data_IF_488436933391
#
_entry.id   IF_488436933391
#
_cell.length_a   1.000
_cell.length_b   1.000
_cell.length_c   1.000
_cell.angle_alpha   90.00
_cell.angle_beta   90.00
_cell.angle_gamma   90.00
#
_symmetry.space_group_name_H-M   'P 1'
#
loop_
_entity.id
_entity.type
_entity.pdbx_description
1 polymer ?
#
# COMPACT_ATOMS: atom_id res chain seq x y z
N UNK A 1 9.42 -21.78 5.04
CA UNK A 1 7.77 -21.71 5.48
C UNK A 1 7.64 -19.82 5.35
N UNK A 2 6.40 -19.80 4.56
CA UNK A 2 5.95 -17.76 4.06
C UNK A 2 4.92 -18.28 4.67
N UNK A 3 4.15 -17.18 5.31
CA UNK A 3 2.87 -16.35 5.70
C UNK A 3 2.42 -15.53 4.68
N UNK A 4 1.13 -15.49 4.29
CA UNK A 4 0.99 -14.20 3.24
C UNK A 4 -0.67 -13.97 3.35
N UNK A 5 -1.03 -12.54 3.84
CA UNK A 5 -2.15 -12.12 4.10
C UNK A 5 -3.11 -12.01 3.00
N UNK A 6 -4.20 -12.39 2.46
CA UNK A 6 -4.71 -12.09 1.43
C UNK A 6 -5.19 -11.05 1.07
N UNK A 7 -5.48 -10.09 -0.32
CA UNK A 7 -5.56 -9.02 -0.24
C UNK A 7 -6.90 -8.70 -1.33
N UNK A 8 -7.51 -9.92 -1.11
CA UNK A 8 -9.09 -10.35 -2.19
C UNK A 8 -9.72 -11.50 -1.29
N UNK A 9 -11.01 -11.17 -1.92
CA UNK A 9 -11.92 -12.74 -1.48
C UNK A 9 -11.95 -13.84 -2.91
N UNK A 10 -11.79 -15.16 -2.16
CA UNK A 10 -11.78 -16.29 -3.04
C UNK A 10 -12.67 -17.29 -2.45
N UNK A 11 -13.65 -17.67 -3.79
CA UNK A 11 -14.30 -18.71 -3.47
C UNK A 11 -14.28 -19.61 -4.59
N UNK A 12 -13.79 -20.92 -4.24
CA UNK A 12 -13.58 -21.83 -5.23
C UNK A 12 -14.38 -22.67 -5.61
N UNK A 13 -15.96 -22.39 -5.44
CA UNK A 13 -17.56 -22.48 -6.04
C UNK A 13 -17.33 -21.74 -7.33
N UNK A 14 -16.90 -20.78 -7.18
CA UNK A 14 -16.84 -19.72 -8.36
C UNK A 14 -15.96 -19.71 -9.20
N UNK A 15 -14.53 -21.18 -9.26
CA UNK A 15 -13.58 -20.67 -10.06
C UNK A 15 -13.63 -21.97 -11.11
N UNK A 16 -13.68 -21.55 -11.95
CA UNK A 16 -13.92 -22.48 -13.42
C UNK A 16 -12.07 -22.96 -13.91
N UNK A 17 -11.28 -22.85 -12.97
CA UNK A 17 -10.11 -22.91 -13.74
C UNK A 17 -9.00 -24.45 -12.43
N UNK A 18 -9.94 -24.02 -11.33
CA UNK A 18 -9.65 -25.13 -10.10
C UNK A 18 -9.85 -26.48 -10.78
N UNK A 19 -9.47 -27.18 -10.73
CA UNK A 19 -9.96 -29.12 -11.01
C UNK A 19 -10.74 -29.55 -10.70
N UNK A 20 -11.10 -29.19 -9.12
CA UNK A 20 -12.06 -29.71 -8.34
C UNK A 20 -12.37 -28.80 -7.38
N UNK A 21 -13.87 -28.31 -6.97
CA UNK A 21 -14.09 -27.52 -5.96
C UNK A 21 -13.60 -27.77 -5.02
N UNK A 22 -14.02 -28.84 -4.42
CA UNK A 22 -13.65 -29.54 -3.22
C UNK A 22 -12.09 -29.39 -2.23
N UNK A 23 -11.02 -29.26 -3.66
CA UNK A 23 -9.87 -28.99 -3.26
C UNK A 23 -9.54 -27.75 -2.94
N UNK A 24 -10.24 -26.72 -3.10
CA UNK A 24 -10.00 -25.43 -3.22
C UNK A 24 -9.77 -24.71 -1.71
N UNK A 25 -9.11 -23.51 -1.20
CA UNK A 25 -8.98 -23.07 0.03
C UNK A 25 -10.14 -21.66 0.06
N UNK A 26 -11.04 -21.73 0.26
CA UNK A 26 -11.93 -20.71 0.46
C UNK A 26 -11.16 -19.48 1.38
N UNK A 27 -10.90 -18.16 1.31
CA UNK A 27 -10.46 -16.95 2.12
C UNK A 27 -11.38 -15.45 1.59
N UNK A 28 -11.20 -14.82 2.55
CA UNK A 28 -11.82 -13.74 2.35
C UNK A 28 -10.40 -12.80 2.45
N UNK A 29 -10.56 -11.63 2.02
CA UNK A 29 -9.88 -10.37 2.41
C UNK A 29 -9.12 -10.03 3.68
N UNK A 30 -7.80 -9.97 4.31
CA UNK A 30 -7.56 -9.94 5.40
C UNK A 30 -6.93 -11.01 6.19
N UNK A 31 -7.67 -12.16 5.49
CA UNK A 31 -7.08 -13.77 6.18
C UNK A 31 -5.61 -13.98 5.89
N UNK A 32 -5.01 -14.50 6.82
CA UNK A 32 -3.87 -14.88 6.89
C UNK A 32 -3.32 -16.69 6.26
N UNK A 33 -2.81 -16.72 5.35
CA UNK A 33 -2.03 -18.13 4.74
C UNK A 33 -1.21 -18.21 5.02
N UNK A 34 -0.72 -19.43 5.64
CA UNK A 34 0.31 -20.03 5.42
C UNK A 34 0.51 -20.97 4.20
N UNK A 35 1.84 -20.27 3.38
CA UNK A 35 2.04 -21.20 1.87
C UNK A 35 2.79 -22.37 2.21
N UNK A 36 2.35 -23.72 2.03
CA UNK A 36 2.96 -24.76 2.27
C UNK A 36 3.75 -24.60 0.87
N UNK A 37 3.40 -24.59 -0.08
CA UNK A 37 3.84 -24.90 -1.69
C UNK A 37 3.94 -24.32 -2.75
N UNK A 38 4.57 -23.48 -3.48
CA UNK A 38 4.85 -22.59 -4.78
C UNK A 38 5.35 -23.35 -5.92
N UNK A 39 5.45 -24.22 -5.94
CA UNK A 39 5.92 -24.48 -7.11
C UNK A 39 5.62 -24.65 -8.42
N UNK A 40 3.59 -24.91 -8.23
CA UNK A 40 2.75 -24.82 -9.43
C UNK A 40 2.76 -23.77 -9.77
N UNK A 41 2.43 -23.14 -10.63
CA UNK A 41 2.51 -21.11 -11.15
C UNK A 41 1.31 -20.59 -11.01
N UNK A 42 0.48 -21.87 -10.90
CA UNK A 42 -1.24 -21.61 -10.77
C UNK A 42 -1.69 -21.61 -9.54
N UNK A 43 -1.50 -22.41 -8.96
CA UNK A 43 -2.26 -23.11 -7.38
C UNK A 43 -1.26 -23.56 -6.62
N UNK A 44 -1.46 -22.67 -5.87
CA UNK A 44 -0.16 -22.17 -4.51
C UNK A 44 -1.29 -23.28 -3.59
N UNK A 45 -0.01 -24.18 -2.64
CA UNK A 45 -1.06 -25.23 -1.66
C UNK A 45 -0.82 -24.28 -0.42
N UNK A 46 -2.00 -23.97 0.65
CA UNK A 46 -2.03 -23.24 1.66
C UNK A 46 -3.22 -23.78 2.87
N UNK A 47 -2.71 -23.37 3.97
CA UNK A 47 -3.93 -23.58 4.34
C UNK A 47 -4.42 -22.62 5.72
N UNK A 48 -4.84 -22.31 6.09
CA UNK A 48 -5.30 -21.17 7.52
C UNK A 48 -4.43 -20.96 8.88
N UNK A 49 -3.80 -19.83 9.43
CA UNK A 49 -2.98 -19.83 10.17
C UNK A 49 -4.18 -19.76 11.39
N UNK A 50 -3.28 -20.75 12.68
CA UNK A 50 -3.94 -21.04 13.71
C UNK A 50 -4.77 -22.37 13.40
N UNK A 51 -5.11 -22.44 12.66
CA UNK A 51 -6.61 -24.09 12.26
C UNK A 51 -5.65 -25.13 12.09
N UNK A 52 -5.87 -26.61 12.54
CA UNK A 52 -5.49 -27.27 12.48
C UNK A 52 -6.29 -27.89 10.95
N UNK A 53 -6.84 -26.66 10.39
CA UNK A 53 -7.70 -27.34 9.22
C UNK A 53 -6.98 -28.11 7.58
N UNK A 54 -7.33 -28.48 6.57
CA UNK A 54 -7.64 -29.07 6.12
C UNK A 54 -5.91 -27.95 4.79
N UNK A 55 -5.01 -29.15 4.08
CA UNK A 55 -4.53 -28.23 2.87
C UNK A 55 -5.20 -27.45 1.62
N UNK A 56 -5.60 -27.00 1.20
CA UNK A 56 -5.94 -26.64 -0.16
C UNK A 56 -5.34 -25.38 -1.26
N UNK A 57 -6.19 -25.65 -2.22
CA UNK A 57 -5.83 -24.80 -3.21
C UNK A 57 -5.81 -23.34 -3.25
N UNK A 58 -4.99 -22.35 -3.67
CA UNK A 58 -5.01 -20.84 -3.54
C UNK A 58 -4.64 -20.72 -4.96
N UNK A 59 -5.39 -19.37 -5.76
CA UNK A 59 -4.84 -19.11 -6.91
C UNK A 59 -3.49 -18.48 -6.70
N UNK A 60 -2.67 -18.60 -7.05
CA UNK A 60 -1.22 -18.41 -7.25
C UNK A 60 -1.07 -16.47 -7.85
N UNK A 61 -0.39 -15.65 -7.06
CA UNK A 61 0.08 -14.35 -7.76
C UNK A 61 -0.06 -14.02 -9.13
N UNK A 62 0.79 -14.79 -9.68
CA UNK A 62 0.48 -14.92 -11.34
C UNK A 62 -0.55 -15.41 -11.85
N UNK A 63 -2.09 -16.14 -11.53
CA UNK A 63 -2.87 -16.51 -11.89
C UNK A 63 -3.65 -15.59 -11.90
N UNK A 64 -3.90 -14.94 -10.54
CA UNK A 64 -4.65 -13.41 -10.35
C UNK A 64 -4.21 -12.26 -11.51
N UNK A 65 -3.12 -12.16 -11.67
CA UNK A 65 -2.33 -11.27 -12.74
C UNK A 65 -2.52 -11.46 -13.47
N UNK A 66 -3.16 -12.83 -14.30
CA UNK A 66 -3.37 -13.06 -15.55
C UNK A 66 -4.86 -12.99 -16.13
N UNK A 67 -5.61 -13.25 -14.78
CA UNK A 67 -7.34 -12.84 -14.77
C UNK A 67 -7.03 -11.54 -14.70
N UNK A 68 -6.52 -10.89 -14.19
CA UNK A 68 -6.74 -8.97 -13.92
C UNK A 68 -6.40 -8.59 -15.48
N UNK A 69 -5.40 -9.15 -16.12
CA UNK A 69 -4.80 -8.23 -17.29
C UNK A 69 -5.54 -9.33 -18.46
N UNK A 70 -6.55 -10.28 -18.28
CA UNK A 70 -7.39 -10.39 -19.49
C UNK A 70 -8.53 -9.38 -20.07
N UNK A 71 -8.16 -9.37 -21.49
CA UNK A 71 -8.86 -8.14 -21.90
C UNK A 71 -9.77 -8.80 -23.22
N UNK A 72 -11.01 -8.74 -22.70
CA UNK A 72 -12.02 -9.30 -23.48
C UNK A 72 -12.03 -8.89 -25.16
N UNK A 73 -11.89 -9.81 -26.17
CA UNK A 73 -11.57 -9.43 -27.60
C UNK A 73 -12.31 -8.14 -28.46
N UNK A 74 -13.21 -7.95 -27.81
CA UNK A 74 -14.50 -7.04 -28.15
C UNK A 74 -13.58 -5.58 -27.79
N UNK A 75 -12.87 -5.43 -26.56
CA UNK A 75 -12.50 -4.49 -26.35
C UNK A 75 -11.10 -4.18 -27.07
N UNK A 76 -10.90 -4.98 -28.05
CA UNK A 76 -9.25 -4.80 -29.04
C UNK A 76 -9.81 -3.96 -30.17
N UNK A 77 -11.11 -3.30 -29.99
CA UNK A 77 -11.59 -2.44 -31.22
C UNK A 77 -12.00 -1.04 -30.35
N UNK A 78 -11.32 0.38 -31.19
CA UNK A 78 -11.69 1.51 -30.81
C UNK A 78 -12.88 2.07 -31.96
N UNK A 79 -13.54 2.52 -31.50
CA UNK A 79 -15.37 2.50 -32.55
C UNK A 79 -14.65 4.11 -32.50
N UNK A 80 -14.56 4.65 -33.54
CA UNK A 80 -14.45 6.50 -33.61
C UNK A 80 -15.53 6.46 -34.77
N UNK A 81 -16.74 7.36 -34.65
CA UNK A 81 -17.35 8.25 -35.95
C UNK A 81 -16.94 9.58 -36.68
N UNK A 82 -16.42 9.15 -38.37
CA UNK A 82 -15.73 9.72 -39.05
C UNK A 82 -16.82 11.40 -39.17
N UNK A 83 -16.05 11.69 -39.92
CA UNK A 83 -16.70 13.32 -39.52
C UNK A 83 -17.97 13.69 -40.96
N UNK A 84 -18.50 12.47 -41.77
CA UNK A 84 -19.51 11.53 -42.34
C UNK A 84 -19.96 10.68 -41.95
N UNK A 85 -20.41 10.51 -40.18
CA UNK A 85 -21.04 9.57 -39.52
C UNK A 85 -20.83 8.05 -39.93
N UNK A 86 -19.75 7.23 -40.73
CA UNK A 86 -19.28 6.31 -40.61
C UNK A 86 -18.43 6.14 -39.42
N UNK A 87 -19.20 4.82 -38.72
CA UNK A 87 -18.63 3.69 -37.50
C UNK A 87 -16.69 3.36 -38.11
N UNK A 88 -16.13 4.05 -38.11
CA UNK A 88 -14.29 3.41 -38.15
C UNK A 88 -14.04 2.70 -37.16
N UNK A 89 -14.13 0.95 -36.97
CA UNK A 89 -13.73 0.27 -36.45
C UNK A 89 -12.13 0.12 -36.48
N UNK A 90 -11.15 0.46 -35.73
CA UNK A 90 -9.62 0.42 -35.96
C UNK A 90 -9.48 -0.44 -34.31
N UNK A 91 -8.65 -1.72 -35.09
CA UNK A 91 -7.99 -2.65 -33.71
C UNK A 91 -6.62 -1.84 -33.31
N UNK A 92 -6.98 -1.85 -32.49
CA UNK A 92 -5.72 -1.58 -31.18
C UNK A 92 -4.85 -2.40 -31.23
N UNK A 93 -3.24 -1.58 -31.40
CA UNK A 93 -2.06 -2.94 -31.27
C UNK A 93 -1.73 -3.31 -29.83
N UNK A 94 -1.90 -4.35 -30.13
CA UNK A 94 -1.37 -4.87 -28.81
C UNK A 94 -0.07 -5.09 -28.72
N UNK A 95 0.60 -4.88 -27.61
CA UNK A 95 1.94 -4.97 -27.45
C UNK A 95 2.33 -6.06 -26.26
N UNK A 96 2.74 -7.24 -27.10
CA UNK A 96 2.55 -8.60 -26.05
C UNK A 96 3.42 -8.49 -25.39
N UNK A 97 3.02 -8.37 -23.62
CA UNK A 97 3.36 -8.56 -22.51
C UNK A 97 4.90 -9.74 -22.50
N UNK A 98 6.05 -9.05 -22.05
CA UNK A 98 7.16 -10.01 -21.97
C UNK A 98 7.54 -9.55 -20.68
N UNK A 99 7.62 -10.99 -19.80
CA UNK A 99 8.32 -10.26 -18.27
C UNK A 99 9.12 -9.88 -18.18
N UNK A 100 9.94 -9.86 -18.91
CA UNK A 100 11.55 -8.79 -19.27
C UNK A 100 11.09 -7.17 -19.26
N UNK A 101 9.82 -6.66 -19.70
CA UNK A 101 9.58 -5.50 -19.67
C UNK A 101 8.61 -4.94 -18.54
N UNK A 102 8.18 -5.72 -17.71
CA UNK A 102 7.38 -5.64 -16.15
C UNK A 102 7.45 -4.46 -15.69
N UNK A 103 9.19 -3.44 -15.75
CA UNK A 103 9.18 -2.13 -15.40
C UNK A 103 8.45 -1.28 -16.26
N UNK A 104 7.83 -1.48 -17.51
CA UNK A 104 7.42 -0.71 -18.52
C UNK A 104 6.28 -0.18 -18.09
N UNK A 105 5.83 -1.42 -17.52
CA UNK A 105 4.11 -1.83 -17.67
C UNK A 105 3.50 -1.85 -16.48
N UNK A 106 4.70 -1.86 -15.71
CA UNK A 106 3.69 -1.81 -14.01
C UNK A 106 3.81 -1.02 -13.19
N UNK A 107 3.65 0.25 -14.09
CA UNK A 107 2.78 1.57 -12.90
C UNK A 107 1.57 1.12 -12.12
N UNK A 108 0.91 -0.40 -12.64
CA UNK A 108 -0.10 -1.11 -11.33
C UNK A 108 0.49 -2.17 -11.05
N UNK A 109 1.24 -2.13 -10.17
CA UNK A 109 1.53 -3.13 -9.22
C UNK A 109 0.32 -4.11 -8.22
N UNK A 110 -0.22 -5.20 -9.38
CA UNK A 110 -1.90 -5.58 -8.77
C UNK A 110 -1.20 -6.87 -7.55
N UNK A 111 -1.06 -5.98 -6.57
CA UNK A 111 -0.51 -6.87 -5.42
C UNK A 111 -1.68 -7.35 -5.08
N UNK A 112 -2.06 -8.93 -4.97
CA UNK A 112 -3.10 -9.72 -4.20
C UNK A 112 -2.45 -10.56 -3.05
N UNK A 113 -1.45 -10.32 -2.27
CA UNK A 113 -0.84 -11.07 -1.35
C UNK A 113 0.15 -10.40 -0.48
N UNK A 114 0.05 -10.62 0.38
CA UNK A 114 1.37 -9.90 1.04
C UNK A 114 2.26 -10.54 1.91
N UNK A 115 3.20 -10.16 1.61
CA UNK A 115 4.09 -11.46 2.84
C UNK A 115 3.70 -10.93 4.10
N UNK A 116 3.88 -11.56 5.56
CA UNK A 116 3.53 -11.12 6.71
C UNK A 116 4.30 -12.16 7.72
N UNK A 117 4.50 -11.32 8.71
CA UNK A 117 5.45 -12.23 9.95
C UNK A 117 4.49 -11.79 11.11
N UNK A 118 4.52 -12.49 12.63
CA UNK A 118 3.81 -12.83 13.70
C UNK A 118 5.26 -12.36 14.42
N UNK A 119 4.82 -10.82 14.32
CA UNK A 119 5.62 -10.18 15.72
C UNK A 119 4.91 -9.99 16.58
N UNK A 120 5.79 -10.36 17.98
CA UNK A 120 5.72 -10.04 19.19
C UNK A 120 4.70 -8.91 19.49
N UNK A 121 3.31 -9.14 20.81
CA UNK A 121 2.65 -7.98 20.55
C UNK A 121 3.55 -6.58 20.83
N UNK A 122 3.30 -5.36 20.02
CA UNK A 122 3.77 -4.13 20.55
C UNK A 122 3.22 -2.92 20.18
N UNK A 123 3.34 -2.25 21.58
CA UNK A 123 2.23 -0.82 21.27
C UNK A 123 2.58 -0.50 20.25
N UNK A 124 1.73 -0.15 19.68
CA UNK A 124 1.93 1.03 18.44
C UNK A 124 1.86 2.86 18.96
N UNK A 125 3.05 3.33 19.26
CA UNK A 125 2.90 4.48 19.85
C UNK A 125 2.59 5.77 19.04
N UNK A 126 2.32 5.49 17.66
CA UNK A 126 2.25 6.37 16.49
C UNK A 126 0.26 5.70 16.13
N UNK A 127 -0.11 7.45 15.76
CA UNK A 127 -1.36 7.28 14.71
C UNK A 127 -0.75 8.37 13.76
N UNK A 128 -1.23 7.59 12.80
CA UNK A 128 -1.37 8.13 11.51
C UNK A 128 -2.65 9.09 11.08
N UNK A 129 -2.82 9.83 11.14
CA UNK A 129 -4.23 10.20 10.51
C UNK A 129 -4.60 10.74 8.63
N UNK A 130 -4.66 9.99 8.28
CA UNK A 130 -4.91 9.59 6.26
C UNK A 130 -6.44 10.00 6.03
N UNK A 131 -5.79 11.05 4.57
CA UNK A 131 -7.33 11.66 4.40
C UNK A 131 -7.17 12.74 3.47
N UNK A 132 -8.15 12.94 2.73
CA UNK A 132 -8.30 14.39 1.93
C UNK A 132 -8.26 16.00 2.64
N UNK A 133 -7.99 16.87 1.82
CA UNK A 133 -7.56 18.38 2.63
C UNK A 133 -9.24 18.34 3.21
N UNK A 134 -9.06 19.16 4.50
CA UNK A 134 -10.30 19.55 4.65
C UNK A 134 -11.63 18.32 5.46
N UNK A 135 -10.69 17.30 5.38
CA UNK A 135 -11.97 16.28 6.07
C UNK A 135 -12.07 16.23 7.55
N UNK A 136 -11.44 17.34 8.01
CA UNK A 136 -11.20 17.47 9.51
C UNK A 136 -9.96 16.98 10.16
N UNK A 137 -9.14 16.10 9.92
CA UNK A 137 -8.07 15.19 10.64
C UNK A 137 -7.29 16.27 11.70
N UNK A 138 -7.28 17.34 11.39
CA UNK A 138 -6.56 18.14 12.67
C UNK A 138 -7.42 18.67 13.73
N UNK A 139 -8.53 18.42 13.39
CA UNK A 139 -10.10 18.22 14.24
C UNK A 139 -10.17 16.94 15.04
N UNK A 140 -9.97 16.25 14.31
CA UNK A 140 -9.92 14.71 15.17
C UNK A 140 -8.41 14.46 16.39
N UNK A 141 -7.46 15.04 15.56
CA UNK A 141 -6.05 15.24 16.34
C UNK A 141 -6.10 15.54 17.48
N UNK A 142 -6.72 16.79 17.54
CA UNK A 142 -6.97 17.75 18.76
C UNK A 142 -8.01 17.49 19.76
N UNK A 143 -9.07 16.72 19.01
CA UNK A 143 -10.16 15.93 20.08
C UNK A 143 -10.03 14.79 21.25
N UNK A 144 -8.91 14.28 19.80
CA UNK A 144 -7.73 12.70 20.67
C UNK A 144 -6.72 13.25 21.68
N UNK A 145 -6.12 14.48 21.38
CA UNK A 145 -4.96 14.86 22.30
C UNK A 145 -6.24 15.33 23.48
N UNK A 146 -7.10 16.57 24.01
CA UNK A 146 -7.97 17.26 24.68
C UNK A 146 -8.48 15.69 25.09
N UNK A 147 -8.59 14.70 24.74
CA UNK A 147 -9.85 13.57 25.56
C UNK A 147 -8.74 13.21 26.07
N UNK A 148 -7.56 12.48 25.82
CA UNK A 148 -6.65 12.37 26.76
C UNK A 148 -5.49 12.34 27.25
N UNK A 149 -5.28 13.73 27.55
CA UNK A 149 -3.58 13.98 27.15
C UNK A 149 -2.56 12.73 27.93
N UNK A 150 -2.52 12.34 28.68
CA UNK A 150 -1.81 10.98 29.04
C UNK A 150 -1.53 10.07 28.22
N UNK A 151 -2.46 9.88 27.28
CA UNK A 151 -2.55 8.74 26.11
C UNK A 151 -2.48 9.36 25.02
N UNK A 152 -2.48 11.06 24.34
CA UNK A 152 -2.07 11.20 22.88
C UNK A 152 -1.24 12.29 23.11
N UNK A 153 -0.52 12.64 22.52
CA UNK A 153 0.25 13.96 22.21
C UNK A 153 0.41 14.48 20.74
N UNK A 154 1.31 15.27 20.45
CA UNK A 154 1.97 15.74 18.96
C UNK A 154 3.67 15.69 18.83
N UNK A 155 3.78 15.32 17.90
CA UNK A 155 4.84 15.11 17.64
C UNK A 155 5.81 16.89 17.42
N UNK A 156 6.89 17.55 17.68
CA UNK A 156 7.80 18.79 17.67
C UNK A 156 8.45 18.27 16.16
N UNK A 157 7.76 18.80 15.04
CA UNK A 157 9.00 19.06 13.97
C UNK A 157 9.64 20.20 13.80
N UNK A 158 10.99 19.62 12.71
CA UNK A 158 12.09 20.46 12.59
C UNK A 158 11.55 21.39 11.58
N UNK A 159 12.29 22.93 11.37
CA UNK A 159 12.03 23.40 10.77
C UNK A 159 13.52 24.43 10.42
N UNK A 160 13.56 24.82 8.95
CA UNK A 160 15.08 25.98 8.82
C UNK A 160 14.72 27.17 9.27
N UNK A 161 13.47 27.29 9.18
CA UNK A 161 12.56 29.22 9.40
C UNK A 161 13.04 29.40 10.57
N UNK A 162 13.55 31.01 10.26
CA UNK A 162 13.89 31.28 12.06
C UNK A 162 12.81 31.59 12.87
N UNK A 163 12.91 31.39 14.32
CA UNK A 163 12.05 31.29 15.26
C UNK A 163 11.41 32.80 15.44
N UNK A 164 10.09 32.75 15.46
CA UNK A 164 9.59 34.08 16.10
C UNK A 164 9.73 34.78 17.37
N UNK A 165 9.55 36.26 17.71
CA UNK A 165 9.66 36.74 18.93
C UNK A 165 9.65 35.57 20.15
N UNK A 166 7.85 34.89 19.64
CA UNK A 166 7.26 34.32 21.02
C UNK A 166 7.75 32.62 20.74
N UNK A 167 8.13 32.52 20.01
CA UNK A 167 8.45 31.25 19.45
C UNK A 167 9.91 30.84 19.62
N UNK A 168 9.35 29.92 20.63
CA UNK A 168 10.81 29.17 21.60
C UNK A 168 11.17 27.75 21.28
N UNK A 169 12.90 27.28 20.97
CA UNK A 169 12.79 26.29 20.19
C UNK A 169 12.62 24.92 20.93
N UNK A 170 11.90 23.59 20.88
CA UNK A 170 11.44 22.48 21.11
C UNK A 170 10.24 22.51 21.60
N UNK A 171 9.73 23.94 21.35
CA UNK A 171 7.98 23.53 21.84
C UNK A 171 7.08 23.34 20.82
N UNK A 172 7.06 24.43 20.07
CA UNK A 172 6.48 24.37 18.48
C UNK A 172 7.08 23.46 17.46
N UNK A 173 8.28 24.48 17.07
CA UNK A 173 9.37 23.60 15.94
C UNK A 173 10.81 22.79 16.83
N UNK A 174 12.10 22.17 16.45
CA UNK A 174 12.87 22.70 16.42
C UNK A 174 13.28 23.58 15.58
N UNK A 175 14.50 24.47 15.61
CA UNK A 175 15.13 25.51 14.35
C UNK A 175 16.08 25.41 14.70
N UNK A 176 16.57 24.69 13.21
CA UNK A 176 17.93 24.56 12.87
C UNK A 176 18.45 25.02 11.48
N UNK A 177 19.64 25.39 11.03
CA UNK A 177 20.28 25.74 10.17
C UNK A 177 19.87 24.68 9.27
N UNK A 178 19.95 25.33 7.74
CA UNK A 178 19.77 24.74 6.54
C UNK A 178 21.06 23.46 6.43
N UNK A 179 21.65 23.71 6.40
CA UNK A 179 23.35 22.71 6.56
C UNK A 179 22.82 21.48 7.34
N UNK A 180 22.59 22.27 8.89
CA UNK A 180 21.98 20.04 9.39
C UNK A 180 20.99 19.79 9.14
N UNK A 181 19.94 20.84 8.41
CA UNK A 181 18.38 19.98 8.16
C UNK A 181 19.20 19.13 6.73
N UNK A 182 19.86 19.62 5.94
CA UNK A 182 20.40 19.09 4.75
C UNK A 182 20.93 17.79 5.13
N UNK A 183 21.65 17.56 5.97
CA UNK A 183 22.86 16.47 6.36
C UNK A 183 21.62 15.31 7.04
N UNK A 184 20.71 15.96 8.02
CA UNK A 184 20.13 14.99 8.62
C UNK A 184 18.77 14.31 7.23
N UNK A 185 18.38 14.88 6.14
CA UNK A 185 17.86 14.43 4.97
C UNK A 185 18.75 13.38 4.18
N UNK A 186 20.30 13.76 4.11
CA UNK A 186 20.78 12.97 3.86
C UNK A 186 21.35 11.76 4.22
N UNK A 187 21.54 11.72 5.71
CA UNK A 187 21.30 10.78 6.37
C UNK A 187 20.10 9.57 6.90
N UNK A 188 19.08 10.03 6.32
CA UNK A 188 17.56 9.91 6.07
C UNK A 188 16.90 9.31 7.50
N UNK A 189 17.37 10.33 8.18
CA UNK A 189 16.54 10.73 9.77
C UNK A 189 15.56 11.54 9.90
N UNK A 190 14.78 11.92 8.67
CA UNK A 190 13.51 12.41 8.45
C UNK A 190 12.57 11.59 7.91
N UNK A 191 11.73 11.06 8.80
CA UNK A 191 10.49 10.62 8.40
C UNK A 191 9.79 11.16 6.82
N UNK A 192 9.66 12.22 7.00
CA UNK A 192 9.03 13.19 5.83
C UNK A 192 9.53 14.51 5.98
N UNK A 193 9.54 15.01 4.85
CA UNK A 193 10.53 16.68 4.66
C UNK A 193 10.15 17.18 3.65
N UNK A 194 9.64 18.51 3.44
CA UNK A 194 9.67 18.85 2.41
C UNK A 194 9.66 21.09 2.25
N UNK A 195 9.75 21.69 1.41
CA UNK A 195 10.00 23.33 1.49
C UNK A 195 8.62 23.65 1.61
N UNK A 196 8.40 24.68 2.03
CA UNK A 196 7.37 26.27 2.25
C UNK A 196 7.46 27.27 2.67
N UNK A 197 7.61 28.15 1.44
CA UNK A 197 7.95 29.61 1.43
C UNK A 197 9.56 29.61 1.70
N UNK A 198 10.78 29.07 1.25
CA UNK A 198 11.70 29.03 1.09
C UNK A 198 12.66 28.30 2.03
N UNK A 199 11.62 27.73 3.50
CA UNK A 199 12.05 27.12 4.43
C UNK A 199 11.85 25.19 4.64
N UNK A 200 12.38 24.98 4.94
CA UNK A 200 12.54 23.30 4.88
C UNK A 200 11.66 22.89 6.27
N UNK A 201 10.82 21.77 6.27
CA UNK A 201 10.13 21.68 7.42
C UNK A 201 10.25 20.02 7.50
N UNK A 202 10.43 18.99 8.24
CA UNK A 202 10.35 17.81 8.96
C UNK A 202 10.11 16.93 9.84
N UNK A 203 9.50 15.88 9.61
CA UNK A 203 9.56 15.17 11.47
C UNK A 203 10.65 14.07 11.32
N UNK A 204 11.23 14.49 12.43
CA UNK A 204 12.40 13.98 12.76
C UNK A 204 11.91 12.23 13.22
N UNK A 205 12.85 11.28 13.10
CA UNK A 205 12.71 9.96 13.48
C UNK A 205 12.74 10.16 14.99
N UNK A 206 13.71 10.56 15.78
CA UNK A 206 13.27 10.49 16.73
C UNK A 206 12.32 11.27 17.65
N UNK A 207 12.45 12.41 17.32
CA UNK A 207 10.67 12.86 17.61
C UNK A 207 9.61 12.06 17.71
N UNK A 208 9.64 10.54 17.13
CA UNK A 208 8.28 9.80 17.29
C UNK A 208 8.76 8.77 18.29
N UNK A 209 10.04 8.37 18.47
CA UNK A 209 10.22 7.18 19.06
C UNK A 209 10.52 7.53 20.66
N UNK A 210 10.73 9.39 21.12
CA UNK A 210 10.75 9.32 22.37
C UNK A 210 9.01 9.73 22.69
#
# INVERSE_FOLDING_TARGET
MCYMRALFDYDPTQDTLLPCQDIGLQFHHGDVLQIINVKDPNWWQAKHVGTDGPIGLVPSQELEERRKAYVHPEADYVHKISICGTRISKKKRKTMYKSKSNTDFDKADLIFYEEVTKMPPFQRRTLVLVGVQGVGRRTLKNRLINSDPTKFGTITPHTTRPPRVLEENGKGYWFIDREAFEEEVRNNNFLEHGEHNGNLYGTHLDSIRD
#
